data_IF_943702781742
#
_entry.id   IF_943702781742
#
_cell.length_a   1.000
_cell.length_b   1.000
_cell.length_c   1.000
_cell.angle_alpha   90.00
_cell.angle_beta   90.00
_cell.angle_gamma   90.00
#
_symmetry.space_group_name_H-M   'P 1'
#
loop_
_entity.id
_entity.type
_entity.pdbx_description
1 polymer ?
#
# COMPACT_ATOMS: atom_id res chain seq x y z
N UNK A 1 60.10 11.64 21.75
CA UNK A 1 59.56 12.52 20.12
C UNK A 1 58.23 11.52 20.21
N UNK A 2 57.09 12.25 20.78
CA UNK A 2 55.65 11.43 20.58
C UNK A 2 54.80 12.30 19.66
N UNK A 3 55.10 11.40 17.74
CA UNK A 3 54.12 12.05 16.85
C UNK A 3 52.80 12.08 17.42
N UNK A 4 51.65 12.72 17.80
CA UNK A 4 50.39 13.00 17.62
C UNK A 4 49.86 13.16 16.72
N UNK A 5 49.55 11.41 16.30
CA UNK A 5 48.46 11.06 14.70
C UNK A 5 47.02 11.55 15.66
N UNK A 6 46.99 12.65 15.09
CA UNK A 6 45.67 13.50 14.78
C UNK A 6 44.97 12.98 13.60
N UNK A 7 44.11 11.29 13.90
CA UNK A 7 43.27 10.76 13.25
C UNK A 7 42.56 12.16 12.66
N UNK A 8 42.33 12.54 11.47
CA UNK A 8 41.19 13.15 10.91
C UNK A 8 39.85 12.28 10.68
N UNK A 9 39.68 12.01 12.05
CA UNK A 9 38.22 11.51 12.25
C UNK A 9 36.79 12.48 11.58
N UNK A 10 36.99 13.41 11.38
CA UNK A 10 35.99 14.38 11.63
C UNK A 10 35.48 14.22 9.68
N UNK A 11 36.09 13.76 8.92
CA UNK A 11 35.87 13.42 7.63
C UNK A 11 34.95 12.39 7.20
N UNK A 12 35.74 10.93 7.56
CA UNK A 12 35.19 10.02 7.70
C UNK A 12 34.04 9.57 7.89
N UNK A 13 33.67 10.10 9.65
CA UNK A 13 32.25 9.92 9.90
C UNK A 13 31.27 10.91 9.80
N UNK A 14 31.75 11.82 8.92
CA UNK A 14 30.53 12.17 8.45
C UNK A 14 29.86 11.40 7.06
N UNK A 15 30.73 11.42 6.37
CA UNK A 15 30.74 10.07 5.08
C UNK A 15 29.93 9.33 5.20
N UNK A 16 30.30 8.30 6.01
CA UNK A 16 29.42 7.04 6.58
C UNK A 16 27.91 7.41 7.43
N UNK A 17 27.96 8.49 8.27
CA UNK A 17 26.68 9.04 8.68
C UNK A 17 25.35 9.38 7.33
N UNK A 18 26.35 10.39 6.33
CA UNK A 18 25.55 10.78 4.61
C UNK A 18 25.63 9.48 4.01
N UNK A 19 26.15 8.53 4.29
CA UNK A 19 25.75 7.18 3.37
C UNK A 19 24.33 6.72 4.18
N UNK A 20 24.88 6.31 5.32
CA UNK A 20 23.39 5.53 6.13
C UNK A 20 22.34 6.46 5.87
N UNK A 21 22.07 7.88 6.06
CA UNK A 21 20.94 8.07 5.66
C UNK A 21 20.51 8.43 3.97
N UNK A 22 21.58 8.19 3.24
CA UNK A 22 21.04 7.77 1.79
C UNK A 22 20.49 6.70 1.21
N UNK A 23 21.05 5.87 2.28
CA UNK A 23 20.37 4.34 2.17
C UNK A 23 19.10 4.42 2.65
N UNK A 24 19.16 4.92 4.14
CA UNK A 24 17.74 4.96 4.89
C UNK A 24 16.34 5.48 3.67
N UNK A 25 16.79 7.09 2.90
CA UNK A 25 16.03 7.62 2.00
C UNK A 25 15.89 6.74 0.70
N UNK A 26 16.51 6.11 0.37
CA UNK A 26 16.79 5.26 -0.60
C UNK A 26 15.66 3.63 -0.49
N UNK A 27 15.86 3.52 0.82
CA UNK A 27 15.26 1.87 1.03
C UNK A 27 13.43 2.40 1.67
N UNK A 28 13.26 3.90 1.93
CA UNK A 28 11.99 4.39 2.35
C UNK A 28 11.05 5.03 1.08
N UNK A 29 12.04 5.16 0.44
CA UNK A 29 11.34 5.65 -1.20
C UNK A 29 10.95 4.68 -2.21
N UNK A 30 11.94 3.00 -1.58
CA UNK A 30 11.74 2.05 -2.92
C UNK A 30 10.66 1.20 -1.98
N UNK A 31 10.60 0.88 -0.86
CA UNK A 31 9.37 0.39 -0.15
C UNK A 31 8.33 1.33 -0.34
N UNK A 32 7.74 2.95 -0.26
CA UNK A 32 6.73 3.67 -0.27
C UNK A 32 6.21 3.15 -1.69
N UNK A 33 7.15 3.45 -2.64
CA UNK A 33 6.93 3.15 -4.46
C UNK A 33 6.12 1.75 -4.52
N UNK A 34 6.81 0.72 -3.88
CA UNK A 34 6.29 -0.29 -4.35
C UNK A 34 4.96 -1.03 -3.19
N UNK A 35 4.79 -0.26 -1.82
CA UNK A 35 3.70 -0.38 -1.35
C UNK A 35 2.85 0.45 -2.09
N UNK A 36 2.43 1.88 -2.16
CA UNK A 36 1.36 2.56 -3.27
C UNK A 36 1.57 1.82 -4.14
N UNK A 37 2.07 0.94 -5.10
CA UNK A 37 1.57 0.51 -6.33
C UNK A 37 1.12 -0.52 -6.09
N UNK A 38 1.39 -1.35 -5.02
CA UNK A 38 0.96 -2.67 -4.86
C UNK A 38 -0.50 -2.09 -4.15
N UNK A 39 -1.00 -1.37 -3.61
CA UNK A 39 -2.13 -1.14 -2.82
C UNK A 39 -3.10 -0.54 -3.82
N UNK A 40 -2.65 0.63 -4.80
CA UNK A 40 -3.29 1.28 -5.63
C UNK A 40 -3.76 0.12 -6.35
N UNK A 41 -3.24 -0.92 -7.01
CA UNK A 41 -3.07 -1.69 -8.14
C UNK A 41 -4.32 -2.95 -7.42
N UNK A 42 -4.43 -2.84 -6.36
CA UNK A 42 -5.71 -4.05 -5.77
C UNK A 42 -6.60 -3.46 -5.35
N UNK A 43 -6.77 -2.32 -4.78
CA UNK A 43 -7.81 -1.45 -4.62
C UNK A 43 -8.48 -1.06 -6.13
N UNK A 44 -7.49 -0.34 -6.99
CA UNK A 44 -8.29 -0.20 -7.93
C UNK A 44 -8.81 -1.19 -9.17
N UNK A 45 -8.37 -2.52 -8.87
CA UNK A 45 -8.68 -3.41 -9.45
C UNK A 45 -10.63 -4.09 -8.80
N UNK A 46 -10.13 -4.21 -7.43
CA UNK A 46 -11.63 -4.16 -6.83
C UNK A 46 -12.32 -3.31 -7.07
N UNK A 47 -12.18 -1.66 -6.79
CA UNK A 47 -13.37 -1.20 -6.68
C UNK A 47 -13.46 -0.91 -8.24
N UNK A 48 -12.93 -1.17 -9.82
CA UNK A 48 -13.59 -1.61 -11.17
C UNK A 48 -14.34 -2.81 -11.00
N UNK A 49 -13.75 -3.89 -10.77
CA UNK A 49 -14.82 -5.21 -10.54
C UNK A 49 -16.24 -4.58 -9.96
N UNK A 50 -16.22 -3.94 -9.14
CA UNK A 50 -17.09 -4.06 -8.46
C UNK A 50 -18.26 -2.90 -8.76
N UNK A 51 -17.76 -1.77 -9.72
CA UNK A 51 -18.64 -0.45 -10.18
C UNK A 51 -18.59 -1.22 -11.08
N UNK A 52 -18.16 -2.32 -12.72
CA UNK A 52 -18.49 -3.18 -13.49
C UNK A 52 -20.10 -3.41 -12.66
N UNK A 53 -20.03 -4.66 -12.27
CA UNK A 53 -20.75 -5.14 -11.97
C UNK A 53 -22.00 -4.47 -11.63
N UNK A 54 -22.17 -3.35 -10.63
CA UNK A 54 -22.79 -2.52 -10.22
C UNK A 54 -23.89 -1.49 -11.77
N UNK A 55 -22.58 -1.22 -12.50
CA UNK A 55 -23.45 -0.83 -13.62
C UNK A 55 -24.39 -1.75 -14.63
N UNK A 56 -23.98 -3.09 -14.38
CA UNK A 56 -24.73 -3.90 -15.02
C UNK A 56 -25.80 -4.25 -14.53
N UNK A 57 -25.84 -4.50 -13.25
CA UNK A 57 -26.93 -4.52 -12.16
C UNK A 57 -28.38 -3.13 -12.44
N UNK A 58 -27.64 -2.01 -12.72
CA UNK A 58 -28.52 -0.51 -12.74
C UNK A 58 -28.91 -0.92 -13.68
N UNK A 59 -28.63 -1.08 -14.93
CA UNK A 59 -28.94 -1.29 -16.50
C UNK A 59 -29.91 -2.84 -16.83
N UNK A 60 -29.74 -3.66 -15.48
CA UNK A 60 -31.47 -4.66 -15.82
C UNK A 60 -30.29 -6.10 -16.19
N UNK A 61 -29.06 -6.15 -16.44
CA UNK A 61 -28.51 -7.48 -16.23
C UNK A 61 -28.85 -8.32 -15.15
N UNK A 62 -28.96 -9.94 -15.47
CA UNK A 62 -29.53 -10.79 -14.71
C UNK A 62 -28.25 -11.19 -13.93
N UNK A 63 -27.90 -11.91 -13.34
CA UNK A 63 -26.78 -12.35 -12.33
C UNK A 63 -26.11 -13.71 -13.15
N UNK A 64 -26.97 -14.52 -13.90
CA UNK A 64 -26.52 -15.17 -14.86
C UNK A 64 -25.70 -14.31 -16.12
N UNK A 65 -25.89 -13.64 -16.38
CA UNK A 65 -24.87 -13.03 -17.74
C UNK A 65 -24.00 -12.59 -16.86
N UNK A 66 -23.63 -11.56 -15.92
CA UNK A 66 -23.00 -11.05 -15.47
C UNK A 66 -21.99 -11.62 -14.96
N UNK A 67 -21.95 -13.14 -14.39
CA UNK A 67 -21.36 -14.55 -13.53
C UNK A 67 -20.30 -14.83 -14.98
N UNK A 68 -21.41 -15.04 -15.99
CA UNK A 68 -20.75 -15.67 -17.29
C UNK A 68 -19.90 -14.29 -18.04
N UNK A 69 -20.02 -12.85 -18.28
CA UNK A 69 -19.21 -12.11 -18.83
C UNK A 69 -17.91 -11.92 -17.35
N UNK A 70 -17.96 -11.91 -16.52
CA UNK A 70 -16.96 -11.13 -15.06
C UNK A 70 -16.92 -12.33 -14.33
N UNK A 71 -17.11 -13.53 -14.66
CA UNK A 71 -16.74 -14.45 -13.86
C UNK A 71 -16.85 -14.33 -12.29
N UNK A 72 -17.57 -13.65 -11.87
CA UNK A 72 -17.76 -13.47 -10.47
C UNK A 72 -19.21 -13.50 -9.89
N UNK A 73 -19.18 -14.35 -8.94
CA UNK A 73 -20.89 -14.82 -8.82
C UNK A 73 -21.44 -14.08 -7.21
N UNK A 74 -22.40 -13.64 -7.41
CA UNK A 74 -23.45 -12.93 -6.09
C UNK A 74 -22.35 -12.94 -4.66
N UNK A 75 -22.20 -14.03 -4.19
CA UNK A 75 -21.16 -14.17 -3.34
C UNK A 75 -19.85 -13.58 -3.10
N UNK A 76 -19.15 -14.23 -4.42
CA UNK A 76 -17.83 -13.21 -4.22
C UNK A 76 -17.66 -12.08 -4.34
N UNK A 77 -18.75 -11.24 -4.77
CA UNK A 77 -19.09 -10.04 -5.08
C UNK A 77 -19.97 -9.17 -3.44
N UNK A 78 -20.03 -9.61 -2.80
CA UNK A 78 -20.38 -9.68 -1.49
C UNK A 78 -19.01 -9.52 -0.60
N UNK A 79 -18.38 -10.32 -0.91
CA UNK A 79 -16.48 -10.38 -0.28
C UNK A 79 -16.29 -9.42 -0.67
N UNK A 80 -16.01 -8.70 -2.45
CA UNK A 80 -15.40 -7.85 -2.49
C UNK A 80 -15.80 -6.40 -2.00
N UNK A 81 -17.02 -6.63 -2.08
CA UNK A 81 -17.77 -5.14 -1.43
C UNK A 81 -17.29 -4.99 0.12
N UNK A 82 -17.29 -5.86 0.67
CA UNK A 82 -16.55 -6.34 2.31
C UNK A 82 -15.22 -6.21 2.28
N UNK A 83 -14.41 -6.48 1.82
CA UNK A 83 -13.27 -5.85 1.36
C UNK A 83 -13.10 -4.42 1.05
N UNK A 84 -13.64 -3.72 0.28
CA UNK A 84 -13.69 -2.09 -0.25
C UNK A 84 -14.09 -1.77 0.85
N UNK A 85 -15.10 -2.30 1.86
CA UNK A 85 -15.64 -1.65 2.75
C UNK A 85 -14.19 -1.07 4.07
N UNK A 86 -13.38 -2.11 3.95
CA UNK A 86 -12.48 -2.68 4.80
C UNK A 86 -11.21 -1.82 4.56
N UNK A 87 -11.00 -1.56 3.24
CA UNK A 87 -9.85 -0.61 2.77
C UNK A 87 -10.00 0.95 3.17
N UNK A 88 -11.34 1.22 2.92
CA UNK A 88 -11.59 3.15 3.06
C UNK A 88 -12.19 2.90 4.52
N UNK A 89 -11.79 2.48 4.95
CA UNK A 89 -12.14 2.69 6.91
C UNK A 89 -10.63 2.92 8.06
N UNK A 90 -9.81 4.02 7.56
CA UNK A 90 -9.24 4.09 8.46
C UNK A 90 -8.68 3.28 9.87
N UNK A 91 -7.77 2.86 9.93
CA UNK A 91 -7.96 2.36 11.71
C UNK A 91 -7.75 3.48 12.47
N UNK A 92 -8.77 4.08 12.32
CA UNK A 92 -9.19 5.02 13.61
C UNK A 92 -10.08 4.46 14.61
N UNK A 93 -9.34 4.22 15.90
CA UNK A 93 -9.86 4.19 17.07
C UNK A 93 -10.21 2.49 17.97
N UNK A 94 -8.97 2.28 17.75
CA UNK A 94 -8.36 1.23 18.83
C UNK A 94 -7.79 1.18 19.66
N UNK A 95 -6.36 1.88 19.39
CA UNK A 95 -5.26 1.63 20.23
C UNK A 95 -4.48 3.27 20.49
N UNK A 96 -4.86 4.24 21.07
CA UNK A 96 -4.74 4.99 21.61
C UNK A 96 -6.02 5.41 23.20
N UNK A 97 -5.89 4.93 24.55
CA UNK A 97 -4.37 5.20 25.31
C UNK A 97 -4.83 5.11 26.41
N UNK A 98 -4.75 3.70 26.89
CA UNK A 98 -4.42 3.03 28.50
C UNK A 98 -3.64 3.66 28.93
N UNK A 99 -3.20 4.87 29.40
CA UNK A 99 -2.36 5.46 30.00
C UNK A 99 -2.54 5.87 31.79
#
# INVERSE_FOLDING_TARGET
>A
MVQQHTVDIGGEMLTYAEELMQEGIMKGMMKGKIEGKIEGKIEGKIEGQVETIESLLSVGAEWAMITAATGITPSQFARLKKQLAQTTTPPSEADQESA
#
